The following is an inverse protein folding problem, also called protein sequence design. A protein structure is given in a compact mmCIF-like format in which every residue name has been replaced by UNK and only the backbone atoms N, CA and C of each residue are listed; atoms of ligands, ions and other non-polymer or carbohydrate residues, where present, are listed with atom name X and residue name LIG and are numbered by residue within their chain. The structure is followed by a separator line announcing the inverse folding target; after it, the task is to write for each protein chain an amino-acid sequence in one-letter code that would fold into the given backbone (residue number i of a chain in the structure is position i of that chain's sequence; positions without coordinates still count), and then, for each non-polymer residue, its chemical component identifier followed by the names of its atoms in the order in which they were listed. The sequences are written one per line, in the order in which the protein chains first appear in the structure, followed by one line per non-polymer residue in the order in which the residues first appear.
data_IF_859058180583
#
_entry.id   IF_859058180583
#
_cell.length_a   1.000
_cell.length_b   1.000
_cell.length_c   1.000
_cell.angle_alpha   90.00
_cell.angle_beta   90.00
_cell.angle_gamma   90.00
#
_symmetry.space_group_name_H-M   'P 1'
#
loop_
_entity.id
_entity.type
_entity.pdbx_description
1 polymer ?
#
# COMPACT_ATOMS: atom_id res chain seq x y z
N UNK A 1 7.07 10.66 40.15
CA UNK A 1 6.30 10.24 39.04
C UNK A 1 6.95 9.35 38.32
N UNK A 2 6.57 8.03 38.21
CA UNK A 2 6.66 6.76 37.64
C UNK A 2 7.42 6.70 36.11
N UNK A 3 8.46 7.13 36.03
CA UNK A 3 9.28 7.06 34.85
C UNK A 3 9.23 5.99 33.81
N UNK A 4 9.00 4.72 34.67
CA UNK A 4 9.07 3.57 33.96
C UNK A 4 7.86 2.70 33.45
N UNK A 5 6.41 3.57 34.20
CA UNK A 5 5.25 3.36 33.65
C UNK A 5 4.62 4.03 32.31
N UNK A 6 5.84 5.18 31.95
CA UNK A 6 5.21 6.08 30.83
C UNK A 6 6.17 5.47 29.84
N UNK A 7 7.04 5.17 30.08
CA UNK A 7 8.09 4.30 28.80
C UNK A 7 7.44 3.08 28.58
N UNK A 8 7.04 2.42 29.43
CA UNK A 8 6.11 1.12 29.26
C UNK A 8 4.63 1.20 28.37
N UNK A 9 4.09 2.49 28.35
CA UNK A 9 2.69 3.03 27.93
C UNK A 9 3.12 3.31 26.36
N UNK A 10 4.14 4.10 26.53
CA UNK A 10 4.93 4.42 25.14
C UNK A 10 5.32 3.44 24.22
N UNK A 11 6.16 2.30 25.00
CA UNK A 11 6.29 0.49 24.11
C UNK A 11 5.24 0.32 23.53
N UNK A 12 4.37 0.18 24.51
CA UNK A 12 2.92 -0.38 23.96
C UNK A 12 2.08 -0.02 22.77
N UNK A 13 1.99 1.47 22.41
CA UNK A 13 1.54 2.27 21.65
C UNK A 13 2.75 2.12 20.11
N UNK A 14 3.47 1.81 20.10
CA UNK A 14 4.78 1.74 19.18
C UNK A 14 4.76 0.10 18.60
N UNK A 15 4.57 -0.82 19.69
CA UNK A 15 4.17 -2.14 18.86
C UNK A 15 2.89 -2.14 18.87
N UNK A 16 2.04 -1.81 19.14
CA UNK A 16 0.55 -1.92 18.51
C UNK A 16 0.88 -1.27 17.15
N UNK A 17 1.35 -0.28 16.92
CA UNK A 17 1.48 0.22 15.49
C UNK A 17 2.29 -0.41 14.59
N UNK A 18 3.31 -1.56 15.06
CA UNK A 18 4.11 -2.37 14.51
C UNK A 18 2.27 -3.76 13.93
N UNK A 19 1.93 -3.94 14.75
CA UNK A 19 1.27 -4.94 14.92
C UNK A 19 0.19 -4.37 13.64
N UNK A 20 -0.44 -3.17 13.89
CA UNK A 20 -0.98 -2.86 12.57
C UNK A 20 -0.65 -2.67 10.94
N UNK A 21 0.52 -2.25 10.84
CA UNK A 21 1.24 -2.09 10.03
C UNK A 21 1.40 -3.84 9.33
N UNK A 22 1.30 -4.96 10.14
CA UNK A 22 1.36 -6.52 10.09
C UNK A 22 0.23 -6.48 9.27
N UNK A 23 -0.84 -5.89 9.90
CA UNK A 23 -2.02 -6.41 9.46
C UNK A 23 -2.08 -5.95 7.92
N UNK A 24 -1.66 -4.85 8.23
CA UNK A 24 -1.97 -3.64 6.52
C UNK A 24 -1.03 -4.37 5.64
N UNK A 25 -0.15 -5.08 6.01
CA UNK A 25 0.70 -5.21 4.89
C UNK A 25 -0.01 -7.02 4.36
N UNK A 26 -0.64 -7.99 5.27
CA UNK A 26 -1.55 -8.99 5.22
C UNK A 26 -2.89 -8.81 4.03
N UNK A 27 -3.31 -7.12 4.35
CA UNK A 27 -4.47 -7.17 3.64
C UNK A 27 -3.76 -6.60 2.38
N UNK A 28 -3.04 -6.23 1.92
CA UNK A 28 -2.59 -6.11 0.66
C UNK A 28 -2.21 -7.51 0.13
N UNK A 29 -1.39 -8.06 0.59
CA UNK A 29 -1.20 -9.92 -0.10
C UNK A 29 -2.49 -10.34 -0.12
N UNK A 30 -3.85 -10.18 0.77
CA UNK A 30 -5.31 -10.97 0.31
C UNK A 30 -5.42 -10.26 -1.02
N UNK A 31 -5.53 -8.79 -1.15
CA UNK A 31 -5.95 -8.27 -2.27
C UNK A 31 -5.43 -8.86 -3.70
N UNK A 32 -3.75 -8.61 -3.29
CA UNK A 32 -3.38 -8.71 -4.89
C UNK A 32 -3.82 -10.70 -4.88
N UNK A 33 -3.84 -11.39 -4.19
CA UNK A 33 -4.06 -12.88 -4.16
C UNK A 33 -5.71 -13.01 -5.42
N UNK A 34 -6.58 -12.25 -4.41
CA UNK A 34 -7.57 -11.73 -4.92
C UNK A 34 -8.33 -11.27 -6.29
N UNK A 35 -7.51 -10.21 -6.37
CA UNK A 35 -7.40 -9.91 -8.14
C UNK A 35 -6.58 -10.87 -9.23
N UNK A 36 -6.02 -11.53 -8.42
CA UNK A 36 -5.05 -12.52 -9.21
C UNK A 36 -6.36 -13.57 -9.79
N UNK A 37 -6.88 -13.90 -8.60
CA UNK A 37 -8.16 -14.97 -9.02
C UNK A 37 -9.17 -14.35 -9.80
N UNK A 38 -9.38 -13.18 -9.53
CA UNK A 38 -10.31 -12.52 -10.00
C UNK A 38 -10.43 -12.55 -12.03
N UNK A 39 -9.17 -11.90 -12.26
CA UNK A 39 -8.47 -11.80 -13.41
C UNK A 39 -8.35 -13.08 -14.45
N UNK A 40 -8.69 -14.68 -13.38
CA UNK A 40 -8.35 -16.22 -13.81
C UNK A 40 -10.21 -16.44 -14.26
N UNK A 41 -10.97 -16.33 -13.24
CA UNK A 41 -12.59 -16.31 -13.35
C UNK A 41 -13.61 -15.78 -13.56
N UNK A 42 -13.37 -14.29 -13.38
CA UNK A 42 -13.93 -13.16 -14.02
C UNK A 42 -15.23 -13.21 -13.00
N UNK A 43 -15.62 -13.69 -11.98
CA UNK A 43 -16.22 -13.56 -10.61
C UNK A 43 -16.43 -12.52 -10.33
N UNK A 44 -17.28 -11.31 -10.88
CA UNK A 44 -17.09 -9.83 -10.45
C UNK A 44 -17.68 -9.76 -8.98
N UNK A 45 -18.75 -10.68 -8.78
CA UNK A 45 -19.42 -10.76 -7.07
C UNK A 45 -18.40 -11.16 -5.96
N UNK A 46 -17.53 -11.86 -6.05
CA UNK A 46 -16.82 -12.54 -5.18
C UNK A 46 -15.74 -11.44 -4.54
N UNK A 47 -15.36 -11.05 -5.81
CA UNK A 47 -14.24 -9.97 -6.04
C UNK A 47 -14.70 -8.22 -5.22
N UNK A 48 -16.12 -8.01 -5.78
CA UNK A 48 -16.62 -6.89 -5.31
C UNK A 48 -16.62 -6.80 -3.61
N UNK A 49 -17.19 -8.03 -3.30
CA UNK A 49 -17.28 -8.59 -1.77
C UNK A 49 -16.13 -8.62 -1.32
N UNK A 50 -14.93 -9.11 -1.98
CA UNK A 50 -13.18 -8.89 -1.15
C UNK A 50 -13.36 -7.62 -1.49
N UNK A 51 -13.54 -6.79 -2.31
CA UNK A 51 -13.14 -4.98 -1.99
C UNK A 51 -13.48 -4.07 -0.87
N UNK A 52 -14.87 -4.27 -0.84
CA UNK A 52 -15.40 -4.34 0.33
C UNK A 52 -14.87 -4.76 1.68
N UNK A 53 -14.87 -5.68 1.58
CA UNK A 53 -13.88 -5.81 3.05
C UNK A 53 -12.38 -5.35 3.37
N UNK A 54 -12.02 -5.01 2.60
CA UNK A 54 -10.61 -4.86 2.28
C UNK A 54 -10.29 -3.10 2.92
N UNK A 55 -11.16 -2.43 1.88
CA UNK A 55 -11.70 -1.30 2.30
C UNK A 55 -12.03 -0.83 3.77
N UNK A 56 -12.72 -1.66 4.80
CA UNK A 56 -13.10 -2.03 6.11
C UNK A 56 -11.71 -2.04 6.58
N UNK A 57 -10.79 -2.86 5.99
CA UNK A 57 -9.64 -3.25 6.87
C UNK A 57 -8.69 -2.25 6.94
N UNK A 58 -8.27 -1.30 5.67
CA UNK A 58 -7.67 -0.36 5.30
C UNK A 58 -8.33 0.89 6.29
N UNK A 59 -9.37 1.32 6.20
CA UNK A 59 -10.08 2.17 7.30
C UNK A 59 -10.06 2.20 8.34
N UNK A 60 -10.10 1.17 9.06
CA UNK A 60 -9.78 0.73 10.80
C UNK A 60 -8.31 0.67 10.74
N UNK A 61 -7.72 0.17 10.02
CA UNK A 61 -5.73 0.36 10.44
C UNK A 61 -5.68 1.91 10.21
N UNK A 62 -6.16 2.67 9.14
CA UNK A 62 -5.85 4.42 9.47
C UNK A 62 -6.65 4.63 10.72
N UNK A 63 -7.45 4.63 10.86
CA UNK A 63 -8.50 5.00 12.33
C UNK A 63 -7.57 4.90 13.24
N UNK A 64 -6.82 3.29 13.37
CA UNK A 64 -6.11 3.07 14.67
C UNK A 64 -4.90 3.86 14.67
N UNK A 65 -4.13 4.16 13.83
CA UNK A 65 -3.08 4.54 13.59
C UNK A 65 -3.08 6.27 13.84
N UNK A 66 -4.07 6.75 13.41
CA UNK A 66 -4.23 7.70 13.49
C UNK A 66 -4.66 8.26 15.55
N UNK A 67 -5.47 6.96 16.11
CA UNK A 67 -5.78 7.31 17.70
C UNK A 67 -3.79 7.15 18.57
N UNK A 68 -3.09 6.78 17.59
CA UNK A 68 -1.71 6.44 18.39
C UNK A 68 -1.54 7.93 18.10
N UNK A 69 -1.37 8.11 16.70
CA UNK A 69 -0.57 9.78 16.57
C UNK A 69 -1.31 10.70 17.37
N UNK A 70 -2.40 10.78 17.80
CA UNK A 70 -3.41 11.75 18.47
C UNK A 70 -2.97 11.57 20.22
N UNK A 71 -2.13 10.29 20.44
CA UNK A 71 -1.71 9.92 21.83
C UNK A 71 -0.42 10.09 21.88
N UNK A 72 0.42 9.93 20.76
CA UNK A 72 1.90 10.81 20.88
C UNK A 72 1.65 12.28 21.18
N UNK A 73 1.14 13.01 20.35
CA UNK A 73 0.77 14.45 20.35
C UNK A 73 0.75 14.75 21.76
N UNK A 74 -0.56 14.24 22.60
CA UNK A 74 -0.78 14.57 23.90
C UNK A 74 0.76 15.00 24.61
N UNK A 75 0.11 15.94 25.85
CA UNK A 75 0.97 16.52 26.39
C UNK A 75 1.73 15.68 27.83
N UNK A 76 1.01 14.72 27.80
CA UNK A 76 1.42 13.82 28.58
C UNK A 76 2.31 12.46 27.76
N UNK A 77 2.55 12.43 26.74
CA UNK A 77 3.44 11.55 25.93
C UNK A 77 4.63 12.46 25.54
N UNK A 78 4.19 13.80 24.85
CA UNK A 78 5.02 14.43 24.12
C UNK A 78 6.06 14.10 22.96
N UNK A 79 5.25 13.28 22.44
CA UNK A 79 6.79 12.25 21.92
C UNK A 79 5.99 13.00 19.93
N UNK A 80 5.90 13.82 19.44
CA UNK A 80 5.79 14.50 18.53
C UNK A 80 6.52 14.30 17.15
N UNK A 81 7.59 14.14 17.51
CA UNK A 81 8.81 13.00 16.90
C UNK A 81 8.14 12.26 16.31
N UNK A 82 7.70 11.18 16.80
CA UNK A 82 7.05 10.10 16.75
C UNK A 82 6.11 9.96 15.67
N UNK A 83 5.14 10.86 16.38
CA UNK A 83 3.91 11.50 16.00
C UNK A 83 3.88 11.60 14.02
N UNK A 84 5.10 12.31 14.63
CA UNK A 84 5.66 12.98 12.52
C UNK A 84 5.75 11.34 11.61
N UNK A 85 6.78 10.63 12.39
CA UNK A 85 6.83 9.06 11.64
C UNK A 85 5.85 8.45 11.33
N UNK A 86 4.82 8.56 12.34
CA UNK A 86 3.59 7.57 11.71
C UNK A 86 2.55 8.82 10.78
N UNK A 87 3.04 9.97 10.64
CA UNK A 87 2.20 10.63 9.88
C UNK A 87 2.56 10.43 8.60
N UNK A 88 3.74 10.38 8.15
CA UNK A 88 4.52 9.92 6.95
C UNK A 88 4.63 8.33 6.85
N UNK A 89 4.04 7.70 7.28
CA UNK A 89 3.61 6.18 7.34
C UNK A 89 2.34 6.44 6.71
N UNK A 90 1.30 7.02 7.29
CA UNK A 90 0.15 7.03 6.51
C UNK A 90 -0.17 8.12 5.19
N UNK A 91 1.04 9.06 5.03
CA UNK A 91 0.96 9.53 3.52
C UNK A 91 1.37 8.36 2.50
N UNK A 92 2.42 7.75 2.85
CA UNK A 92 3.32 6.55 1.60
C UNK A 92 2.22 5.33 1.67
N UNK A 93 1.46 5.11 2.95
CA UNK A 93 0.41 3.98 2.92
C UNK A 93 -1.23 4.67 1.47
N UNK A 94 -1.03 5.74 1.95
CA UNK A 94 -2.33 6.46 0.94
C UNK A 94 -1.66 6.53 -0.78
N UNK A 95 -0.15 6.05 -0.70
CA UNK A 95 -0.22 6.72 -1.90
C UNK A 95 -0.21 5.60 -2.56
N UNK A 96 1.07 4.43 -1.81
CA UNK A 96 0.69 2.99 -1.82
C UNK A 96 -0.86 2.69 -2.19
N UNK A 97 -1.75 2.77 -1.26
CA UNK A 97 -3.07 2.18 -1.67
C UNK A 97 -3.73 2.56 -3.33
N UNK A 98 -3.82 4.02 -3.37
CA UNK A 98 -3.91 4.55 -4.92
C UNK A 98 -3.19 3.97 -6.05
N UNK A 99 -1.99 4.17 -5.93
CA UNK A 99 -1.50 3.50 -6.92
C UNK A 99 -1.43 2.12 -7.21
N UNK A 100 -1.75 0.91 -6.22
CA UNK A 100 -2.34 -0.33 -6.49
C UNK A 100 -3.36 -0.83 -7.49
N UNK A 101 -4.40 1.11 -6.59
CA UNK A 101 -5.66 0.54 -7.13
C UNK A 101 -5.67 0.73 -8.81
N UNK A 102 -4.70 1.86 -9.24
CA UNK A 102 -4.32 2.44 -10.37
C UNK A 102 -3.89 1.23 -11.20
N UNK A 103 -2.72 0.62 -10.93
CA UNK A 103 -2.42 -0.73 -11.36
C UNK A 103 -3.32 -1.68 -11.54
N UNK A 104 -4.43 -2.32 -10.73
CA UNK A 104 -5.54 -2.98 -10.91
C UNK A 104 -6.03 -2.71 -11.97
N UNK A 105 -6.72 -1.37 -12.45
CA UNK A 105 -7.73 -1.11 -13.15
C UNK A 105 -6.75 -0.88 -14.34
N UNK A 106 -5.60 -0.98 -14.39
CA UNK A 106 -4.75 -0.94 -15.43
C UNK A 106 -4.12 -2.09 -16.50
N UNK A 107 -4.19 -3.30 -15.19
CA UNK A 107 -4.32 -4.52 -15.68
C UNK A 107 -5.34 -4.98 -15.84
N UNK A 108 -6.60 -5.08 -15.09
CA UNK A 108 -8.05 -5.23 -15.58
C UNK A 108 -8.20 -4.90 -17.22
N UNK A 109 -7.87 -3.98 -17.44
CA UNK A 109 -8.35 -3.07 -18.99
C UNK A 109 -7.02 -4.14 -19.67
N UNK A 110 -6.54 -4.20 -19.54
CA UNK A 110 -5.37 -4.91 -20.81
C UNK A 110 -4.51 -3.91 -21.59
N UNK A 111 -3.46 -4.53 -22.62
CA UNK A 111 -2.73 -3.38 -23.43
C UNK A 111 -3.59 -3.01 -24.07
N UNK A 112 -3.72 -1.87 -25.11
CA UNK A 112 -4.43 -1.12 -26.13
C UNK A 112 -4.12 -2.44 -27.01
N UNK A 113 -3.36 -3.03 -27.66
CA UNK A 113 -3.20 -3.74 -28.69
C UNK A 113 -4.19 -5.14 -28.43
N UNK A 114 -4.64 -5.81 -27.21
CA UNK A 114 -5.50 -6.69 -27.36
C UNK A 114 -6.53 -6.28 -27.00
N UNK A 115 -7.16 -5.41 -26.61
CA UNK A 115 -8.16 -4.93 -26.91
C UNK A 115 -9.17 -4.67 -28.37
N UNK A 116 -8.20 -4.38 -29.22
CA UNK A 116 -8.42 -3.94 -30.42
C UNK A 116 -9.00 -5.10 -31.38
N UNK A 117 -8.15 -6.49 -31.11
CA UNK A 117 -8.08 -7.92 -31.77
C UNK A 117 -9.18 -8.50 -30.92
N UNK A 118 -9.69 -8.32 -30.10
CA UNK A 118 -11.27 -9.14 -29.19
C UNK A 118 -12.42 -8.30 -30.36
N UNK A 119 -12.77 -6.55 -30.96
CA UNK A 119 -14.04 -6.57 -31.53
C UNK A 119 -13.42 -7.11 -32.62
N UNK A 120 -12.42 -7.01 -33.19
CA UNK A 120 -12.38 -7.61 -35.11
C UNK A 120 -12.37 -8.84 -34.70
N UNK A 121 -12.57 -10.06 -33.96
CA UNK A 121 -12.97 -11.55 -34.22
C UNK A 121 -14.67 -11.49 -34.22
N UNK A 122 -15.60 -10.22 -33.54
CA UNK A 122 -16.78 -10.52 -33.81
C UNK A 122 -17.35 -10.01 -35.04
N UNK A 123 -16.60 -9.65 -35.45
CA UNK A 123 -17.18 -8.80 -37.73
C UNK A 123 -16.83 -9.94 -38.58
N UNK A 124 -16.28 -11.23 -38.31
CA UNK A 124 -15.68 -11.89 -39.19
C UNK A 124 -16.98 -12.88 -39.75
N UNK A 125 -18.35 -12.48 -38.91
CA UNK A 125 -19.06 -12.90 -40.30
C UNK A 125 -20.18 -12.10 -40.85
N UNK A 126 -19.98 -11.42 -41.59
CA UNK A 126 -20.15 -10.47 -42.80
C UNK A 126 -19.46 -10.51 -44.24
N UNK A 127 -20.06 -10.72 -45.38
CA UNK A 127 -20.09 -11.25 -46.73
C UNK A 127 -18.51 -10.48 -47.16
N UNK A 128 -18.29 -11.48 -47.93
CA UNK A 128 -17.44 -11.59 -49.62
C UNK A 128 -17.94 -10.03 -50.21
N UNK A 129 -16.89 -8.86 -50.34
CA UNK A 129 -16.64 -8.04 -51.46
C UNK A 129 -15.53 -7.53 -51.32
N UNK A 130 -14.25 -8.03 -52.00
CA UNK A 130 -12.96 -7.52 -52.20
C UNK A 130 -12.82 -6.17 -53.14
N UNK A 131 -12.72 -4.86 -52.74
CA UNK A 131 -12.86 -3.96 -53.00
C UNK A 131 -11.37 -3.31 -52.75
N UNK A 132 -10.47 -3.13 -53.77
CA UNK A 132 -9.06 -2.74 -53.44
C UNK A 132 -9.31 -1.33 -53.81
N UNK A 133 -9.20 -0.48 -52.51
CA UNK A 133 -9.13 0.99 -52.70
C UNK A 133 -7.72 1.16 -52.18
N UNK A 134 -6.38 1.36 -52.85
CA UNK A 134 -4.87 2.07 -52.23
C UNK A 134 -5.65 3.14 -51.93
N UNK A 135 -5.86 3.53 -50.51
CA UNK A 135 -5.87 4.83 -49.81
C UNK A 135 -5.66 4.49 -48.27
N UNK A 136 -4.26 4.86 -48.63
CA UNK A 136 -3.70 4.31 -47.03
C UNK A 136 -4.34 4.71 -45.88
N UNK A 137 -4.66 3.09 -45.06
CA UNK A 137 -5.59 3.34 -43.73
C UNK A 137 -4.78 2.64 -42.90
N UNK A 138 -3.91 2.30 -42.91
CA UNK A 138 -2.97 2.01 -41.90
C UNK A 138 -1.50 2.86 -41.21
N UNK A 139 -1.50 3.83 -41.88
CA UNK A 139 -0.23 4.81 -41.07
C UNK A 139 -1.08 5.66 -39.96
N UNK A 140 -2.44 5.99 -40.12
CA UNK A 140 -2.43 7.02 -39.08
C UNK A 140 -3.19 5.93 -37.73
N UNK A 141 -3.90 5.03 -38.17
CA UNK A 141 -4.37 4.39 -37.31
C UNK A 141 -3.14 2.72 -36.31
N UNK A 142 -1.90 2.88 -37.14
CA UNK A 142 -0.71 2.36 -36.52
C UNK A 142 0.24 3.18 -35.58
N UNK A 143 -0.25 4.56 -35.61
CA UNK A 143 0.56 5.58 -35.35
C UNK A 143 -0.15 6.20 -34.06
N UNK A 144 -1.54 6.05 -33.83
CA UNK A 144 -2.43 6.36 -32.99
C UNK A 144 -2.09 5.06 -32.00
N UNK A 145 -2.39 3.60 -32.04
CA UNK A 145 -2.42 2.60 -31.47
C UNK A 145 -0.56 2.23 -30.59
N UNK A 146 0.20 3.21 -31.24
CA UNK A 146 1.60 2.93 -30.54
C UNK A 146 1.38 3.67 -29.91
N UNK A 147 1.14 5.19 -30.16
CA UNK A 147 0.93 6.10 -28.88
C UNK A 147 0.07 5.83 -27.90
N UNK A 148 -0.72 5.27 -27.88
CA UNK A 148 -1.54 4.85 -26.88
C UNK A 148 -0.72 3.19 -26.19
N UNK A 149 -0.23 2.29 -26.46
CA UNK A 149 0.66 1.32 -26.32
C UNK A 149 1.88 2.71 -25.15
N UNK A 150 2.41 3.40 -25.58
CA UNK A 150 3.17 3.76 -25.13
C UNK A 150 2.69 4.56 -23.55
N UNK A 151 1.83 5.08 -23.83
CA UNK A 151 1.05 5.90 -22.65
C UNK A 151 0.72 5.08 -21.68
N UNK A 152 0.62 3.47 -22.08
CA UNK A 152 -0.06 2.51 -21.24
C UNK A 152 0.73 1.75 -20.12
N UNK A 153 2.12 2.09 -20.84
CA UNK A 153 3.86 1.21 -20.54
C UNK A 153 3.86 2.03 -19.51
N UNK A 154 3.83 3.83 -20.10
CA UNK A 154 4.34 4.70 -19.37
C UNK A 154 3.45 4.97 -17.75
N UNK A 155 1.92 4.68 -17.77
CA UNK A 155 1.38 5.06 -16.76
C UNK A 155 1.27 3.61 -15.64
N UNK A 156 1.62 2.19 -16.34
CA UNK A 156 2.29 1.39 -15.54
C UNK A 156 3.83 1.06 -14.66
N UNK A 157 4.40 1.72 -15.37
CA UNK A 157 5.54 2.39 -15.08
C UNK A 157 5.95 3.05 -13.71
N UNK A 158 5.01 4.09 -13.89
CA UNK A 158 5.23 5.66 -13.12
C UNK A 158 4.11 5.12 -11.73
N UNK A 159 2.98 4.13 -11.69
CA UNK A 159 2.33 3.22 -10.99
C UNK A 159 3.14 2.29 -10.20
N UNK A 160 4.01 1.48 -10.90
CA UNK A 160 4.79 0.58 -10.20
C UNK A 160 6.14 0.92 -9.47
N UNK A 161 6.38 2.14 -10.29
CA UNK A 161 7.89 3.18 -9.37
C UNK A 161 6.90 3.59 -8.05
N UNK A 162 6.05 4.18 -8.42
CA UNK A 162 5.52 5.02 -6.87
C UNK A 162 4.98 4.14 -5.92
N UNK A 163 4.58 2.80 -5.77
CA UNK A 163 4.09 1.88 -4.98
C UNK A 163 5.65 1.38 -4.48
N UNK A 164 7.13 0.97 -4.88
CA UNK A 164 7.96 0.82 -4.92
C UNK A 164 8.84 1.79 -3.94
N UNK A 165 8.75 2.97 -4.23
CA UNK A 165 9.27 4.10 -3.46
C UNK A 165 8.52 4.55 -2.26
N UNK A 166 7.39 4.60 -1.95
CA UNK A 166 6.12 4.15 -0.95
C UNK A 166 6.48 3.31 -0.26
N UNK A 167 6.74 1.56 -0.81
CA UNK A 167 7.02 0.48 0.31
C UNK A 167 8.66 0.73 0.42
N UNK A 168 9.94 1.55 -0.07
CA UNK A 168 10.70 1.70 0.91
C UNK A 168 10.82 2.99 1.83
N UNK A 169 9.88 3.89 1.98
CA UNK A 169 9.98 4.72 2.62
C UNK A 169 9.02 4.44 4.13
N UNK A 170 8.15 3.78 3.76
CA UNK A 170 7.38 3.27 5.03
C UNK A 170 8.44 1.96 5.51
N UNK A 171 9.20 1.06 4.78
CA UNK A 171 10.10 0.59 5.90
C UNK A 171 10.97 1.08 6.20
N UNK A 172 11.85 2.38 5.46
CA UNK A 172 12.46 3.07 6.37
C UNK A 172 12.03 3.56 7.58
N UNK A 173 10.62 4.29 7.83
CA UNK A 173 10.41 4.58 8.89
C UNK A 173 9.63 3.63 10.03
N UNK A 174 9.24 2.16 9.49
CA UNK A 174 9.36 1.23 10.50
C UNK A 174 10.33 0.57 10.98
N UNK A 175 11.52 0.90 10.53
CA UNK A 175 13.19 0.90 11.00
C UNK A 175 13.04 1.87 12.36
N UNK A 176 13.13 3.14 12.30
CA UNK A 176 13.21 4.07 12.72
C UNK A 176 11.88 3.77 14.56
N UNK A 177 11.04 3.38 13.83
CA UNK A 177 10.44 2.59 15.59
C UNK A 177 10.42 1.79 15.72
N UNK A 178 11.21 0.80 15.14
CA UNK A 178 11.99 -0.97 16.12
C UNK A 178 13.20 0.01 16.57
N UNK A 179 14.62 0.39 15.79
CA UNK A 179 15.30 1.08 16.93
C UNK A 179 14.75 2.25 18.11
N UNK A 180 13.44 2.90 17.86
CA UNK A 180 13.03 3.66 19.57
C UNK A 180 12.52 2.45 20.20
N UNK A 181 11.98 1.41 20.08
CA UNK A 181 11.80 0.37 20.82
C UNK A 181 12.51 -0.22 21.74
N UNK A 182 13.59 -0.49 20.93
CA UNK A 182 15.28 -1.52 21.31
C UNK A 182 15.52 -0.20 22.26
N UNK A 183 15.57 1.00 22.36
CA UNK A 183 16.50 1.73 22.64
C UNK A 183 15.57 2.23 24.30
N UNK A 184 14.23 2.48 24.16
CA UNK A 184 13.21 2.23 25.39
C UNK A 184 13.71 1.09 26.34
N UNK A 185 13.49 -0.33 25.52
CA UNK A 185 13.94 -1.59 26.43
C UNK A 185 15.48 -1.47 26.71
N UNK A 186 16.28 -0.90 26.48
CA UNK A 186 17.26 -1.20 27.09
C UNK A 186 17.64 0.12 28.06
N UNK A 187 16.69 1.29 28.24
CA UNK A 187 16.78 2.23 29.34
C UNK A 187 15.94 1.20 30.48
N UNK A 188 14.87 0.78 30.20
CA UNK A 188 14.22 0.16 31.38
C UNK A 188 14.79 -0.76 32.03
N UNK A 189 16.01 -1.66 30.73
CA UNK A 189 16.76 -2.77 31.61
C UNK A 189 17.73 -2.42 32.17
N UNK A 190 18.56 -0.93 31.79
CA UNK A 190 19.29 -0.60 32.64
C UNK A 190 18.99 0.16 34.35
N UNK A 191 17.66 0.49 34.15
CA UNK A 191 17.20 1.00 35.38
C UNK A 191 16.66 -0.01 36.07
N UNK A 192 16.43 -0.81 36.05
CA UNK A 192 15.82 -2.04 36.84
C UNK A 192 17.20 -3.16 37.10
N UNK A 193 18.33 -2.99 36.17
CA UNK A 193 19.52 -3.18 36.80
C UNK A 193 19.97 -2.47 38.25
N UNK A 194 19.90 -1.20 38.37
CA UNK A 194 20.49 0.10 38.83
C UNK A 194 19.09 -0.38 40.55
N UNK A 195 18.48 -0.72 39.94
CA UNK A 195 17.68 -0.66 41.44
C UNK A 195 17.87 -2.06 42.10
N UNK A 196 18.01 -3.01 41.44
CA UNK A 196 18.41 -4.37 41.95
C UNK A 196 20.12 -4.70 42.80
N UNK A 197 20.77 -3.34 42.17
CA UNK A 197 21.99 -3.41 43.03
C UNK A 197 21.58 -2.15 44.29
N UNK A 198 21.10 -1.15 44.19
CA UNK A 198 21.11 -0.50 45.14
C UNK A 198 19.80 -1.24 46.83
N UNK A 199 19.14 -2.14 46.11
CA UNK A 199 18.65 -3.06 46.92
C UNK A 199 19.23 -3.89 47.59
N UNK A 200 20.60 -4.39 46.83
CA UNK A 200 21.46 -5.28 47.49
C UNK A 200 22.30 -4.86 48.45
N UNK A 201 22.97 -3.54 48.30
CA UNK A 201 23.95 -2.57 49.10
C UNK A 201 23.36 -2.00 50.85
N UNK A 202 22.10 -2.21 50.62
CA UNK A 202 21.41 -1.22 51.86
C UNK A 202 20.84 -3.16 52.84
#
# INVERSE_FOLDING_TARGET
MDYSDESVGLQQLLRSFLDIQQRRASVYSLWHKGFAEYLKRSSDDDFSKLCGQITIDFSDCSRQVRDIIARLKDESVCRADLASVLEQVQIQESQKLRMTSVLQVLRKAGRPSERTKVTEHSQQHATNSHVCSHGVPGEAEGLEMAQLEAEFEAAVKEATGAVQDAVVMINEHMEEIRYEIEDLEQKQSEILRDLKISRVTL
#
